data_IF_101526387789
#
_entry.id   IF_101526387789
#
_cell.length_a   1.000
_cell.length_b   1.000
_cell.length_c   1.000
_cell.angle_alpha   90.00
_cell.angle_beta   90.00
_cell.angle_gamma   90.00
#
_symmetry.space_group_name_H-M   'P 1'
#
loop_
_entity.id
_entity.type
_entity.pdbx_description
1 polymer ?
#
# COMPACT_ATOMS: atom_id res chain seq x y z
N UNK A 1 -12.99 -2.30 15.23
CA UNK A 1 -10.89 -3.07 14.79
C UNK A 1 -11.80 -3.86 13.53
N UNK A 2 -12.38 -4.30 13.59
CA UNK A 2 -12.48 -5.22 11.85
C UNK A 2 -12.40 -4.64 10.69
N UNK A 3 -13.22 -3.12 10.53
CA UNK A 3 -12.43 -2.43 9.63
C UNK A 3 -10.94 -2.11 9.26
N UNK A 4 -10.46 -1.27 10.31
CA UNK A 4 -9.32 -1.39 10.40
C UNK A 4 -8.07 -2.61 9.89
N UNK A 5 -8.64 -3.87 10.18
CA UNK A 5 -8.11 -5.12 9.68
C UNK A 5 -8.36 -4.95 7.77
N UNK A 6 -9.68 -5.23 7.84
CA UNK A 6 -10.14 -4.75 6.60
C UNK A 6 -8.94 -3.89 5.14
N UNK A 7 -9.25 -2.43 6.01
CA UNK A 7 -8.18 -1.09 5.16
C UNK A 7 -6.62 -2.00 5.65
N UNK A 8 -6.10 -2.45 6.10
CA UNK A 8 -4.75 -3.11 5.89
C UNK A 8 -4.27 -4.13 5.27
N UNK A 9 -5.51 -5.15 4.99
CA UNK A 9 -5.21 -6.51 3.73
C UNK A 9 -6.04 -5.52 3.08
N UNK A 10 -6.10 -4.91 2.27
CA UNK A 10 -7.02 -3.91 1.29
C UNK A 10 -5.57 -3.22 0.91
N UNK A 11 -4.80 -2.20 1.92
CA UNK A 11 -3.82 -1.84 1.46
C UNK A 11 -2.68 -2.61 1.04
N UNK A 12 -2.56 -3.95 1.29
CA UNK A 12 -1.20 -5.10 1.37
C UNK A 12 -1.57 -5.05 -0.41
N UNK A 13 -2.83 -5.43 -0.62
CA UNK A 13 -2.97 -6.03 -2.07
C UNK A 13 -2.57 -4.89 -3.19
N UNK A 14 -3.16 -3.91 -2.67
CA UNK A 14 -3.10 -2.92 -3.70
C UNK A 14 -1.36 -2.41 -3.99
N UNK A 15 -1.01 -2.62 -2.61
CA UNK A 15 0.46 -1.77 -2.51
C UNK A 15 1.12 -3.49 -3.59
N UNK A 16 1.05 -4.50 -3.63
CA UNK A 16 1.66 -5.70 -4.09
C UNK A 16 1.66 -5.62 -5.22
N UNK A 17 0.41 -5.01 -5.71
CA UNK A 17 -0.34 -4.81 -7.35
C UNK A 17 0.77 -3.78 -8.11
N UNK A 18 0.65 -2.61 -7.38
CA UNK A 18 1.69 -1.62 -7.58
C UNK A 18 2.62 -1.85 -8.08
N UNK A 19 3.63 -2.25 -7.18
CA UNK A 19 5.29 -3.10 -7.04
C UNK A 19 4.99 -3.77 -7.69
N UNK A 20 4.01 -4.98 -7.88
CA UNK A 20 4.47 -6.35 -9.51
C UNK A 20 4.84 -5.33 -11.07
N UNK A 21 3.56 -4.30 -11.08
CA UNK A 21 3.72 -3.56 -12.10
C UNK A 21 5.43 -2.63 -12.05
N UNK A 22 5.55 -2.14 -11.14
CA UNK A 22 6.79 -1.26 -11.16
C UNK A 22 8.11 -2.05 -10.75
N UNK A 23 8.00 -3.31 -10.95
CA UNK A 23 8.95 -3.85 -10.37
C UNK A 23 9.45 -4.64 -11.74
N UNK A 24 8.17 -4.73 -12.66
CA UNK A 24 7.80 -5.66 -13.28
C UNK A 24 9.52 -5.54 -14.82
N UNK A 25 10.18 -3.92 -14.64
CA UNK A 25 11.19 -3.92 -15.82
C UNK A 25 12.44 -3.16 -14.76
N UNK A 26 12.16 -3.05 -13.78
CA UNK A 26 13.45 -2.54 -12.61
C UNK A 26 14.17 -3.57 -11.88
N UNK A 27 15.60 -3.29 -12.66
CA UNK A 27 16.72 -3.98 -11.88
C UNK A 27 17.32 -3.23 -11.20
N UNK A 28 17.49 -3.71 -9.53
CA UNK A 28 17.52 -2.86 -8.91
C UNK A 28 18.36 -4.08 -7.27
N UNK A 29 18.75 -3.59 -6.20
CA UNK A 29 19.23 -4.18 -5.14
C UNK A 29 18.01 -4.39 -4.19
N UNK A 30 18.10 -5.78 -3.50
CA UNK A 30 16.85 -5.57 -2.39
C UNK A 30 16.41 -4.48 -1.66
N UNK A 31 17.37 -4.25 -1.20
CA UNK A 31 17.30 -2.53 -0.66
C UNK A 31 16.53 -1.68 -0.72
N UNK A 32 16.93 -1.69 -2.52
CA UNK A 32 15.96 -0.51 -3.08
C UNK A 32 14.18 -0.48 -3.32
N UNK A 33 14.16 -2.10 -3.64
CA UNK A 33 12.87 -2.82 -3.39
C UNK A 33 11.59 -2.36 -2.25
N UNK A 34 12.57 -2.94 -0.78
CA UNK A 34 11.70 -2.61 0.03
C UNK A 34 11.50 -1.00 0.59
N UNK A 35 12.51 -0.33 0.22
CA UNK A 35 12.04 1.31 0.23
C UNK A 35 11.29 2.08 -0.82
N UNK A 36 11.32 1.26 -2.29
CA UNK A 36 9.77 1.81 -2.92
C UNK A 36 8.67 0.77 -2.80
N UNK A 37 8.68 -0.39 -1.95
CA UNK A 37 7.36 -0.94 -1.93
C UNK A 37 6.58 -0.23 -0.10
N UNK A 38 8.07 -0.04 0.48
CA UNK A 38 7.13 0.95 1.62
C UNK A 38 6.72 2.08 1.07
N UNK A 39 7.40 3.06 0.70
CA UNK A 39 6.72 4.07 0.14
C UNK A 39 5.51 4.41 -0.09
N UNK A 40 5.58 3.39 -1.60
CA UNK A 40 4.15 3.11 -2.00
C UNK A 40 3.09 2.21 -1.07
N UNK A 41 3.42 1.43 -0.14
CA UNK A 41 2.54 1.02 0.91
C UNK A 41 2.18 2.43 2.04
N UNK A 42 2.90 3.38 2.43
CA UNK A 42 2.92 4.29 3.36
C UNK A 42 1.64 5.27 2.27
N UNK A 43 1.52 5.76 0.93
CA UNK A 43 0.94 6.47 -0.13
C UNK A 43 -0.69 5.91 0.03
N UNK A 44 0.09 4.24 -0.37
CA UNK A 44 -1.84 3.86 -0.03
C UNK A 44 -2.34 3.76 1.25
N UNK A 45 -1.63 3.28 2.40
CA UNK A 45 -2.62 3.35 3.38
C UNK A 45 -2.98 4.84 3.85
N UNK A 46 -2.05 5.71 3.76
CA UNK A 46 -2.63 7.23 3.66
C UNK A 46 -3.92 7.88 2.71
N UNK A 47 -4.31 7.35 1.45
CA UNK A 47 -5.01 7.57 0.92
C UNK A 47 -6.57 6.56 1.46
N UNK A 48 -6.09 5.30 1.49
CA UNK A 48 -7.38 4.48 2.10
C UNK A 48 -7.65 5.18 3.42
N UNK A 49 -6.78 5.25 4.58
CA UNK A 49 -7.05 6.11 5.80
C UNK A 49 -8.03 7.67 5.46
N UNK A 50 -7.97 8.26 4.59
CA UNK A 50 -8.60 9.74 4.30
C UNK A 50 -9.87 8.69 3.73
N UNK A 51 -10.24 8.24 2.75
CA UNK A 51 -11.16 7.70 2.01
C UNK A 51 -12.55 7.34 3.16
N UNK A 52 -11.52 6.17 3.90
CA UNK A 52 -12.27 5.60 5.24
C UNK A 52 -13.20 6.41 6.04
N UNK A 53 -12.07 7.47 6.78
CA UNK A 53 -12.50 8.47 7.86
C UNK A 53 -13.60 9.54 6.40
N UNK A 54 -13.59 9.87 5.12
CA UNK A 54 -14.39 10.55 4.79
C UNK A 54 -15.64 9.72 4.78
N UNK A 55 -15.52 8.50 4.76
CA UNK A 55 -17.29 7.72 4.68
C UNK A 55 -17.19 7.14 6.38
N UNK A 56 -16.98 7.58 7.20
CA UNK A 56 -17.04 7.40 9.23
C UNK A 56 -16.69 6.29 8.98
N UNK A 57 -15.92 5.29 8.70
CA UNK A 57 -15.46 4.49 8.42
C UNK A 57 -14.52 3.80 9.36
N UNK A 58 -13.87 5.17 9.83
CA UNK A 58 -12.64 5.22 10.48
C UNK A 58 -12.79 6.41 12.07
#
# INVERSE_FOLDING_TARGET
MVVVIIVLILSIIITSKICGILFRNTIGTSMAYITRTFIVWMIVTGILGAICNSLGLL
#
